data_IF_040198667612
#
_entry.id   IF_040198667612
#
_cell.length_a   1.000
_cell.length_b   1.000
_cell.length_c   1.000
_cell.angle_alpha   90.00
_cell.angle_beta   90.00
_cell.angle_gamma   90.00
#
_symmetry.space_group_name_H-M   'P 1'
#
loop_
_entity.id
_entity.type
_entity.pdbx_description
1 polymer ?
#
# COMPACT_ATOMS: atom_id res chain seq x y z
N UNK A 1 -5.89 -2.44 -35.31
CA UNK A 1 -4.89 -2.26 -34.71
C UNK A 1 -5.17 -1.16 -33.17
N UNK A 2 -6.70 -0.19 -33.15
CA UNK A 2 -7.16 0.01 -32.14
C UNK A 2 -7.39 -0.51 -31.35
N UNK A 3 -8.38 -2.04 -31.26
CA UNK A 3 -8.84 -2.94 -30.95
C UNK A 3 -8.06 -3.44 -29.51
N UNK A 4 -6.88 -4.09 -30.14
CA UNK A 4 -5.58 -3.90 -29.31
C UNK A 4 -5.47 -3.50 -28.18
N UNK A 5 -5.28 -1.94 -28.12
CA UNK A 5 -4.22 -1.17 -27.30
C UNK A 5 -5.81 -0.77 -26.45
N UNK A 6 -6.94 -1.03 -26.69
CA UNK A 6 -8.29 -0.58 -25.69
C UNK A 6 -8.17 -1.71 -24.98
N UNK A 7 -8.25 -3.07 -25.50
CA UNK A 7 -8.18 -4.33 -24.64
C UNK A 7 -6.50 -4.37 -23.55
N UNK A 8 -5.73 -4.02 -24.11
CA UNK A 8 -4.40 -4.08 -23.34
C UNK A 8 -4.70 -3.12 -22.50
N UNK A 9 -5.20 -1.50 -22.37
CA UNK A 9 -5.26 -0.67 -21.63
C UNK A 9 -6.02 -1.11 -20.07
N UNK A 10 -7.53 -2.03 -21.16
CA UNK A 10 -8.38 -2.32 -19.97
C UNK A 10 -7.70 -3.33 -19.22
N UNK A 11 -6.85 -4.20 -19.49
CA UNK A 11 -6.54 -5.65 -18.45
C UNK A 11 -5.50 -4.61 -17.77
N UNK A 12 -4.26 -3.66 -17.80
CA UNK A 12 -3.97 -2.95 -17.21
C UNK A 12 -4.56 -2.13 -16.21
N UNK A 13 -5.69 -1.69 -16.33
CA UNK A 13 -6.95 -0.89 -14.94
C UNK A 13 -6.89 -1.79 -14.29
N UNK A 14 -7.45 -2.90 -14.76
CA UNK A 14 -7.63 -3.97 -14.13
C UNK A 14 -6.56 -4.74 -13.16
N UNK A 15 -5.68 -5.03 -13.24
CA UNK A 15 -4.37 -5.65 -12.65
C UNK A 15 -4.08 -4.34 -11.42
N UNK A 16 -4.22 -2.79 -11.91
CA UNK A 16 -3.96 -1.97 -11.30
C UNK A 16 -4.52 -2.16 -9.97
N UNK A 17 -6.32 -2.13 -10.36
CA UNK A 17 -7.08 -2.19 -9.08
C UNK A 17 -7.23 -3.02 -7.87
N UNK A 18 -7.10 -4.61 -8.97
CA UNK A 18 -6.77 -5.62 -7.73
C UNK A 18 -5.62 -5.80 -7.24
N UNK A 19 -4.54 -4.72 -7.65
CA UNK A 19 -3.27 -4.61 -6.81
C UNK A 19 -3.58 -3.80 -5.62
N UNK A 20 -3.84 -2.14 -6.04
CA UNK A 20 -3.84 -1.28 -5.50
C UNK A 20 -5.16 -0.72 -4.88
N UNK A 21 -6.46 -1.08 -5.53
CA UNK A 21 -7.84 -0.69 -4.90
C UNK A 21 -8.18 -0.15 -3.41
N UNK A 22 -7.79 -1.41 -3.12
CA UNK A 22 -7.95 -1.81 -1.66
C UNK A 22 -7.37 -0.44 -0.82
N UNK A 23 -6.02 -0.06 -1.52
CA UNK A 23 -5.07 0.99 -0.81
C UNK A 23 -5.31 1.61 -0.96
N UNK A 24 -5.58 2.20 -2.29
CA UNK A 24 -6.26 3.84 -2.64
C UNK A 24 -7.84 4.23 -1.28
N UNK A 25 -8.75 2.71 -1.98
CA UNK A 25 -9.98 3.41 -0.98
C UNK A 25 -9.52 3.27 0.42
N UNK A 26 -8.19 2.76 0.93
CA UNK A 26 -8.67 3.16 2.51
C UNK A 26 -7.94 4.23 2.55
N UNK A 27 -7.01 5.11 2.10
CA UNK A 27 -6.64 6.11 2.07
C UNK A 27 -7.43 7.58 1.90
N UNK A 28 -8.34 7.33 0.53
CA UNK A 28 -9.56 8.10 0.74
C UNK A 28 -10.78 8.34 1.19
N UNK A 29 -11.20 7.35 2.36
CA UNK A 29 -12.50 7.04 3.57
C UNK A 29 -11.64 7.67 4.49
N UNK A 30 -10.48 7.79 4.82
CA UNK A 30 -10.24 8.36 6.12
C UNK A 30 -10.23 9.86 5.66
N UNK A 31 -10.04 10.62 4.75
CA UNK A 31 -10.63 11.76 4.55
C UNK A 31 -11.92 12.57 4.82
N UNK A 32 -12.69 11.29 3.48
CA UNK A 32 -14.21 11.17 2.74
C UNK A 32 -14.63 10.21 3.26
N UNK A 33 -16.14 10.53 3.08
CA UNK A 33 -17.42 9.51 3.64
C UNK A 33 -17.12 8.55 2.20
N UNK A 34 -18.07 7.30 2.92
CA UNK A 34 -17.66 6.23 1.49
C UNK A 34 -18.17 6.42 0.20
N UNK A 35 -19.61 7.36 0.21
CA UNK A 35 -19.76 7.23 -1.57
C UNK A 35 -18.73 8.18 -2.25
N UNK A 36 -18.28 9.69 -1.30
CA UNK A 36 -16.85 10.17 -1.91
C UNK A 36 -15.94 9.49 -2.19
N UNK A 37 -14.98 8.72 -1.03
CA UNK A 37 -14.01 7.72 -0.93
C UNK A 37 -14.58 6.77 -2.20
N UNK A 38 -15.40 6.38 -2.66
CA UNK A 38 -15.70 5.31 -3.71
C UNK A 38 -15.33 5.89 -5.26
N UNK A 39 -16.40 6.68 -5.17
CA UNK A 39 -15.77 7.71 -6.63
C UNK A 39 -14.64 8.52 -6.81
N UNK A 40 -14.15 9.04 -5.73
CA UNK A 40 -12.33 9.52 -5.88
C UNK A 40 -11.80 8.51 -6.34
N UNK A 41 -12.00 7.04 -5.48
CA UNK A 41 -11.13 6.17 -5.99
C UNK A 41 -11.00 5.67 -7.58
N UNK A 42 -12.10 5.35 -8.32
CA UNK A 42 -12.66 5.07 -9.16
C UNK A 42 -12.03 6.28 -10.28
N UNK A 43 -12.13 7.59 -9.91
CA UNK A 43 -11.11 8.59 -10.79
C UNK A 43 -10.26 8.40 -10.87
N UNK A 44 -9.21 8.47 -9.53
CA UNK A 44 -7.97 8.30 -9.70
C UNK A 44 -7.74 7.23 -10.70
N UNK A 45 -7.63 5.84 -10.33
CA UNK A 45 -7.68 4.79 -11.36
C UNK A 45 -7.77 5.45 -12.86
N UNK A 46 -9.02 5.83 -13.39
CA UNK A 46 -8.97 6.08 -14.69
C UNK A 46 -8.28 7.43 -14.84
N UNK A 47 -8.12 8.16 -14.13
CA UNK A 47 -7.07 9.76 -14.62
C UNK A 47 -5.35 8.63 -14.64
N UNK A 48 -4.68 7.63 -13.54
CA UNK A 48 -3.50 7.48 -13.77
C UNK A 48 -3.64 6.79 -15.12
N UNK A 49 -4.63 5.98 -15.72
CA UNK A 49 -4.46 4.93 -16.61
C UNK A 49 -4.41 6.01 -18.14
N UNK A 50 -5.51 6.75 -18.00
CA UNK A 50 -5.28 7.80 -19.49
C UNK A 50 -3.57 8.30 -19.42
N UNK A 51 -2.73 8.25 -18.70
CA UNK A 51 -1.57 9.06 -18.68
C UNK A 51 -0.59 8.14 -19.39
N UNK A 52 -0.93 6.50 -19.23
CA UNK A 52 -0.21 5.56 -20.02
C UNK A 52 1.37 5.18 -19.04
N UNK A 53 0.91 5.44 -17.83
CA UNK A 53 2.34 4.81 -17.36
C UNK A 53 2.12 3.45 -17.05
N UNK A 54 3.26 2.65 -16.93
CA UNK A 54 3.78 1.52 -16.56
C UNK A 54 3.70 0.79 -15.24
N UNK A 55 4.17 1.73 -14.43
CA UNK A 55 4.30 1.76 -12.89
C UNK A 55 3.22 2.58 -12.17
N UNK A 56 2.03 2.02 -11.77
CA UNK A 56 0.75 2.49 -11.83
C UNK A 56 0.67 2.83 -9.77
N UNK A 57 1.37 1.97 -9.30
CA UNK A 57 0.99 2.32 -7.91
C UNK A 57 1.74 3.96 -7.32
N UNK A 58 3.12 4.85 -7.77
CA UNK A 58 3.68 5.55 -7.24
C UNK A 58 2.68 6.56 -7.77
N UNK A 59 2.23 6.87 -9.41
CA UNK A 59 1.61 7.63 -9.78
C UNK A 59 -0.24 7.28 -9.14
N UNK A 60 -0.84 6.23 -8.81
CA UNK A 60 -1.74 6.34 -8.02
C UNK A 60 -1.97 7.02 -6.33
N UNK A 61 -0.80 6.92 -5.87
CA UNK A 61 -0.97 7.81 -4.54
C UNK A 61 -0.70 9.30 -4.96
N UNK A 62 0.73 9.22 -5.85
CA UNK A 62 0.77 10.90 -5.80
C UNK A 62 -0.88 11.56 -6.57
N UNK A 63 -1.28 10.55 -7.17
CA UNK A 63 -2.85 11.80 -7.63
C UNK A 63 -3.35 11.91 -7.12
N UNK A 64 -3.92 10.90 -6.11
CA UNK A 64 -4.43 10.45 -4.30
C UNK A 64 -4.26 11.70 -3.97
N UNK A 65 -3.10 11.65 -3.26
CA UNK A 65 -2.73 13.08 -2.77
C UNK A 65 -2.48 14.16 -2.86
N UNK A 66 -2.78 14.58 -4.18
CA UNK A 66 -3.30 15.99 -4.84
C UNK A 66 -4.74 15.98 -5.41
N UNK A 67 -5.55 15.52 -5.28
CA UNK A 67 -6.76 14.98 -4.95
C UNK A 67 -7.57 15.31 -3.37
N UNK A 68 -6.87 14.49 -2.72
CA UNK A 68 -7.18 14.59 -1.21
C UNK A 68 -6.94 15.89 -0.94
N UNK A 69 -5.49 16.78 -1.08
CA UNK A 69 -4.84 17.85 -0.52
C UNK A 69 -6.29 19.07 -1.20
N UNK A 70 -7.08 18.71 -2.15
CA UNK A 70 -8.24 19.94 -2.16
C UNK A 70 -9.34 19.70 -0.93
N UNK A 71 -9.27 18.76 -0.14
CA UNK A 71 -10.28 18.42 0.80
C UNK A 71 -9.95 18.15 1.96
N UNK A 72 -8.35 18.09 2.00
CA UNK A 72 -7.99 18.22 3.58
C UNK A 72 -6.68 18.82 3.69
N UNK A 73 -6.02 18.90 5.04
CA UNK A 73 -4.85 19.68 5.25
C UNK A 73 -3.88 18.85 4.65
N UNK A 74 -2.54 19.28 3.23
CA UNK A 74 -2.23 18.90 3.09
C UNK A 74 -0.74 17.84 3.51
N UNK A 75 -0.57 18.17 4.82
CA UNK A 75 0.74 17.46 5.57
C UNK A 75 -0.33 16.77 6.35
N UNK A 76 -1.72 16.47 6.57
CA UNK A 76 -1.96 15.55 7.43
C UNK A 76 -2.39 14.28 6.36
N UNK A 77 -2.43 14.66 4.82
CA UNK A 77 -2.69 13.77 3.84
C UNK A 77 -1.60 13.45 3.81
N UNK A 78 -0.13 14.27 3.69
CA UNK A 78 1.14 13.28 3.59
C UNK A 78 1.81 12.55 4.50
N UNK A 79 1.54 12.48 5.55
CA UNK A 79 0.99 11.63 6.97
C UNK A 79 0.71 10.71 6.45
N UNK A 80 -0.39 10.13 6.00
CA UNK A 80 -1.60 9.49 5.53
C UNK A 80 -1.19 8.65 4.27
N UNK A 81 -0.31 9.15 3.66
CA UNK A 81 0.39 8.61 2.24
C UNK A 81 1.14 8.10 2.85
N UNK A 82 2.28 8.48 3.64
CA UNK A 82 2.97 7.74 4.09
C UNK A 82 2.70 6.50 5.25
N UNK A 83 1.55 6.74 5.85
CA UNK A 83 1.04 5.13 6.72
C UNK A 83 0.75 4.29 5.89
N UNK A 84 -0.03 4.56 5.02
CA UNK A 84 -0.99 3.97 3.48
C UNK A 84 0.15 2.61 3.38
N UNK A 85 1.52 3.64 2.71
CA UNK A 85 2.66 2.61 2.09
C UNK A 85 3.15 1.41 3.32
N UNK A 86 3.55 2.43 4.30
CA UNK A 86 3.99 0.99 5.28
C UNK A 86 2.82 -0.42 5.45
N UNK A 87 1.36 -0.09 5.35
CA UNK A 87 0.75 -0.22 6.09
C UNK A 87 0.38 -1.63 4.96
N UNK A 88 0.31 -0.86 3.35
CA UNK A 88 0.42 -2.07 1.87
C UNK A 88 1.65 -2.87 2.24
N UNK A 89 2.52 -2.14 2.13
CA UNK A 89 3.93 -3.37 2.87
C UNK A 89 3.95 -4.40 3.30
N UNK A 90 3.36 -4.18 5.16
CA UNK A 90 3.45 -5.07 5.69
C UNK A 90 1.93 -6.19 5.37
N UNK A 91 0.65 -5.42 4.69
CA UNK A 91 -0.03 -6.39 4.06
C UNK A 91 0.49 -7.83 2.92
N UNK A 92 1.72 -7.00 2.53
CA UNK A 92 1.99 -7.81 1.36
C UNK A 92 2.80 -8.93 1.63
N UNK A 93 3.49 -8.88 3.39
CA UNK A 93 4.27 -9.97 3.55
C UNK A 93 3.59 -11.25 3.72
N UNK A 94 4.11 -12.22 3.54
CA UNK A 94 3.35 -13.35 3.80
C UNK A 94 3.16 -13.56 5.50
N UNK A 95 2.05 -14.24 5.51
CA UNK A 95 1.43 -14.48 6.87
C UNK A 95 2.65 -15.01 8.11
N UNK A 96 3.06 -15.76 8.16
CA UNK A 96 4.05 -16.07 9.16
C UNK A 96 5.13 -14.66 9.62
N UNK A 97 5.53 -14.36 8.31
CA UNK A 97 6.34 -13.27 8.51
C UNK A 97 5.94 -12.23 9.20
N UNK A 98 4.41 -11.71 8.40
CA UNK A 98 3.61 -10.54 8.90
C UNK A 98 3.20 -10.49 10.58
N UNK A 99 3.12 -11.81 10.78
CA UNK A 99 2.95 -11.71 12.39
C UNK A 99 3.58 -11.66 13.11
N UNK A 100 4.96 -12.24 12.79
CA UNK A 100 6.18 -12.05 13.78
C UNK A 100 6.70 -10.57 13.63
N UNK A 101 6.23 -9.79 12.41
CA UNK A 101 6.54 -8.05 12.76
C UNK A 101 5.67 -7.44 13.11
N UNK A 102 4.77 -7.87 13.84
CA UNK A 102 3.01 -7.31 13.98
C UNK A 102 3.14 -7.64 15.45
N UNK A 103 3.69 -8.60 16.24
CA UNK A 103 4.20 -9.25 17.33
C UNK A 103 5.34 -7.66 17.84
N UNK A 104 6.26 -7.87 17.37
CA UNK A 104 7.25 -7.12 17.77
C UNK A 104 7.30 -5.61 17.76
N UNK A 105 6.02 -4.92 16.84
CA UNK A 105 6.07 -3.55 16.08
C UNK A 105 5.21 -3.13 17.00
N UNK A 106 3.83 -3.82 17.13
CA UNK A 106 2.35 -3.47 17.58
C UNK A 106 2.19 -3.90 19.14
N UNK A 107 2.49 -5.20 19.21
CA UNK A 107 2.29 -5.91 20.18
C UNK A 107 3.59 -5.22 21.40
N UNK A 108 4.74 -4.94 20.96
CA UNK A 108 5.97 -4.84 21.46
C UNK A 108 7.09 -5.84 22.07
N UNK A 109 6.45 -6.48 22.29
CA UNK A 109 7.13 -8.45 22.02
C UNK A 109 8.55 -8.01 21.68
N UNK A 110 9.60 -8.67 22.65
CA UNK A 110 11.17 -8.97 22.19
C UNK A 110 10.99 -10.30 21.70
N UNK A 111 12.39 -10.83 21.22
CA UNK A 111 12.84 -12.11 20.05
C UNK A 111 12.43 -12.85 21.02
N UNK A 112 12.30 -13.09 22.24
CA UNK A 112 12.44 -14.54 23.12
C UNK A 112 11.11 -14.69 23.56
N UNK A 113 9.83 -13.10 23.43
CA UNK A 113 8.55 -13.39 24.02
C UNK A 113 7.64 -13.99 22.55
N UNK A 114 8.28 -13.40 21.67
CA UNK A 114 7.69 -13.68 20.50
C UNK A 114 8.00 -15.22 19.73
N UNK A 115 9.12 -16.15 20.28
CA UNK A 115 10.16 -17.42 19.98
C UNK A 115 8.88 -17.82 21.04
N UNK A 116 9.00 -17.71 22.17
CA UNK A 116 7.80 -18.33 23.22
C UNK A 116 6.13 -18.56 23.00
N UNK A 117 6.21 -17.57 22.38
CA UNK A 117 4.41 -17.29 21.91
C UNK A 117 4.02 -18.32 20.25
N UNK A 118 5.19 -18.20 19.47
CA UNK A 118 4.81 -18.47 18.21
C UNK A 118 5.56 -20.35 18.03
N UNK A 119 6.43 -20.91 18.44
CA UNK A 119 7.09 -21.88 18.81
C UNK A 119 8.11 -21.75 17.43
N UNK A 120 8.54 -20.78 17.10
CA UNK A 120 10.09 -20.51 16.04
C UNK A 120 11.14 -20.02 17.42
N UNK A 121 12.33 -20.74 16.39
CA UNK A 121 13.13 -20.09 17.10
C UNK A 121 13.70 -19.37 17.16
N UNK A 122 14.19 -18.49 18.21
CA UNK A 122 14.85 -17.26 18.47
C UNK A 122 15.68 -16.10 17.42
N UNK A 123 16.53 -17.06 17.10
CA UNK A 123 17.40 -16.72 15.65
C UNK A 123 16.53 -16.22 14.47
N UNK A 124 15.51 -17.57 14.12
CA UNK A 124 15.01 -17.42 13.23
C UNK A 124 13.94 -16.02 12.96
N UNK A 125 13.09 -16.23 14.02
CA UNK A 125 12.53 -14.66 15.03
C UNK A 125 13.06 -13.23 14.38
N UNK A 126 14.42 -13.38 14.95
CA UNK A 126 15.21 -12.29 14.63
C UNK A 126 15.28 -11.76 13.12
N UNK A 127 15.80 -13.18 12.35
CA UNK A 127 15.75 -13.39 10.74
C UNK A 127 15.06 -12.46 10.34
N UNK A 128 13.72 -13.10 10.44
CA UNK A 128 12.55 -13.48 9.46
C UNK A 128 11.55 -11.67 9.62
N UNK A 129 11.86 -11.27 10.80
CA UNK A 129 11.97 -9.83 11.51
C UNK A 129 12.40 -8.80 10.35
N UNK A 130 13.85 -9.05 10.31
CA UNK A 130 14.67 -8.27 9.67
C UNK A 130 14.82 -8.10 8.27
N UNK A 131 14.39 -9.64 7.71
CA UNK A 131 13.94 -10.03 6.68
C UNK A 131 12.41 -9.02 5.93
N UNK A 132 11.25 -9.29 7.13
CA UNK A 132 10.38 -8.38 7.14
C UNK A 132 10.33 -7.04 6.72
N UNK A 133 11.06 -6.33 7.92
CA UNK A 133 11.35 -4.85 7.55
C UNK A 133 12.27 -4.16 6.47
N UNK A 134 13.08 -5.04 5.79
CA UNK A 134 13.98 -4.96 4.56
C UNK A 134 12.96 -4.99 3.19
N UNK A 135 11.85 -6.03 3.48
CA UNK A 135 10.68 -5.86 2.39
C UNK A 135 9.96 -4.65 2.09
N UNK A 136 9.23 -4.47 3.52
CA UNK A 136 8.76 -3.08 3.56
C UNK A 136 9.15 -1.96 2.94
N UNK A 137 10.31 -2.04 3.60
CA UNK A 137 11.67 -0.63 3.15
C UNK A 137 11.48 -0.82 1.89
N UNK A 138 12.11 -1.62 0.88
CA UNK A 138 12.06 -1.72 -0.12
C UNK A 138 10.83 -1.53 -0.82
N UNK A 139 9.68 -1.86 -0.30
CA UNK A 139 8.60 -1.80 -1.07
C UNK A 139 7.82 0.16 -0.76
N UNK A 140 7.96 0.45 0.52
CA UNK A 140 7.90 2.04 0.71
C UNK A 140 8.33 2.56 -0.05
N UNK A 141 9.92 2.62 -0.52
CA UNK A 141 10.75 3.02 -1.74
C UNK A 141 10.44 3.00 -3.18
N UNK A 142 9.67 1.75 -3.48
CA UNK A 142 9.23 1.34 -4.80
C UNK A 142 8.32 2.54 -5.13
N UNK A 143 7.02 2.69 -3.76
CA UNK A 143 5.62 3.32 -4.34
C UNK A 143 6.16 5.10 -3.91
N UNK A 144 7.11 5.46 -3.59
CA UNK A 144 7.52 6.92 -3.51
C UNK A 144 7.30 7.46 -5.10
N UNK A 145 6.73 8.73 -5.19
CA UNK A 145 6.70 9.25 -6.20
C UNK A 145 7.77 9.82 -6.62
N UNK A 146 8.25 9.70 -7.52
CA UNK A 146 9.82 10.23 -8.31
C UNK A 146 9.47 11.83 -8.45
#
# INVERSE_FOLDING_TARGET
MANTTLEHQAIDIRQAFDAHGSTIFTLCRRFLGDADASALTRDIFVAVAAQGEADQAPALLGETARRLATHADPTAVADAVERIRIADGLRRLAEPRRRLVTLALVDRLDHAEIAARTSTPALEVAAEIRAGLSAIQNHMTAMAPA
#
